data_IF_714989101369
#
_entry.id   IF_714989101369
#
_cell.length_a   1.000
_cell.length_b   1.000
_cell.length_c   1.000
_cell.angle_alpha   90.00
_cell.angle_beta   90.00
_cell.angle_gamma   90.00
#
_symmetry.space_group_name_H-M   'P 1'
#
loop_
_entity.id
_entity.type
_entity.pdbx_description
1 polymer ?
#
# COMPACT_ATOMS: atom_id res chain seq x y z
N UNK A 1 29.35 0.85 16.81
CA UNK A 1 28.20 0.05 16.68
C UNK A 1 27.14 0.38 15.67
N UNK A 2 26.73 0.67 14.83
CA UNK A 2 25.81 1.17 13.84
C UNK A 2 24.81 0.55 13.84
N UNK A 3 23.45 0.74 14.37
CA UNK A 3 21.78 0.45 14.58
C UNK A 3 21.49 0.69 13.29
N UNK A 4 21.34 0.14 12.25
CA UNK A 4 20.65 0.29 10.81
C UNK A 4 19.40 0.23 11.25
N UNK A 5 18.41 1.65 11.12
CA UNK A 5 16.74 1.49 10.72
C UNK A 5 16.63 0.72 10.11
N UNK A 6 15.49 -0.56 10.64
CA UNK A 6 14.82 -1.46 9.66
C UNK A 6 13.92 -0.48 8.99
N UNK A 7 14.01 -0.08 7.47
CA UNK A 7 13.25 0.10 6.62
C UNK A 7 11.80 -0.95 6.86
N UNK A 8 10.53 -0.47 6.31
CA UNK A 8 8.93 -1.81 6.71
C UNK A 8 8.83 -2.51 5.55
N UNK A 9 9.17 -3.80 5.41
CA UNK A 9 9.55 -5.13 4.81
C UNK A 9 7.79 -4.91 4.36
N UNK A 10 7.93 -3.96 3.27
CA UNK A 10 6.73 -3.87 1.89
C UNK A 10 6.66 -5.30 0.95
N UNK A 11 6.56 -6.52 1.91
CA UNK A 11 6.21 -7.55 1.20
C UNK A 11 4.71 -7.69 1.07
N UNK A 12 3.82 -7.49 -0.11
CA UNK A 12 2.75 -8.06 -0.48
C UNK A 12 2.80 -9.47 -0.78
N UNK A 13 1.85 -9.48 0.55
CA UNK A 13 1.37 -10.84 0.84
C UNK A 13 0.18 -11.56 0.55
N UNK A 14 0.16 -12.17 -1.17
CA UNK A 14 -0.68 -12.87 -1.41
C UNK A 14 -2.49 -11.72 -1.77
N UNK A 15 -2.49 -11.26 -2.89
CA UNK A 15 -3.67 -10.75 -3.28
C UNK A 15 -4.93 -11.91 -3.17
N UNK A 16 -5.58 -12.07 -2.99
CA UNK A 16 -6.88 -12.86 -2.83
C UNK A 16 -8.06 -12.59 -3.89
N UNK A 17 -8.91 -13.37 -4.25
CA UNK A 17 -9.14 -13.45 -5.96
C UNK A 17 -10.50 -12.57 -5.30
N UNK A 18 -11.29 -12.48 -4.30
CA UNK A 18 -12.61 -11.64 -4.00
C UNK A 18 -12.11 -10.60 -2.70
N UNK A 19 -11.27 -9.88 -3.05
CA UNK A 19 -10.83 -8.35 -2.10
C UNK A 19 -11.88 -7.26 -2.80
N UNK A 20 -13.22 -6.62 -2.20
CA UNK A 20 -13.40 -5.86 -2.51
C UNK A 20 -12.95 -4.04 -2.71
N UNK A 21 -13.46 -3.45 -4.00
CA UNK A 21 -13.63 -2.28 -3.88
C UNK A 21 -11.67 -1.47 -4.01
N UNK A 22 -11.26 -1.68 -5.17
CA UNK A 22 -10.15 -0.52 -5.48
C UNK A 22 -10.36 1.37 -4.93
N UNK A 23 -9.66 1.51 -4.15
CA UNK A 23 -9.52 3.14 -4.05
C UNK A 23 -8.61 3.28 -5.07
N UNK A 24 -8.95 4.05 -6.15
CA UNK A 24 -8.11 4.89 -7.00
C UNK A 24 -7.59 5.75 -6.01
N UNK A 25 -6.12 6.15 -6.40
CA UNK A 25 -5.86 7.22 -6.59
C UNK A 25 -6.08 7.21 -8.31
N UNK A 26 -7.15 8.46 -8.14
CA UNK A 26 -8.07 8.69 -9.69
C UNK A 26 -7.45 8.51 -10.84
N UNK A 27 -8.03 7.73 -12.02
CA UNK A 27 -7.12 7.97 -13.43
C UNK A 27 -7.11 9.68 -13.68
N UNK A 28 -7.40 10.23 -12.65
CA UNK A 28 -6.87 11.64 -12.78
C UNK A 28 -6.34 12.04 -11.38
N UNK A 29 -4.72 11.21 -10.66
CA UNK A 29 -4.03 11.30 -10.07
C UNK A 29 -3.03 12.45 -10.64
N UNK A 30 -2.66 12.39 -11.56
CA UNK A 30 -2.10 13.69 -12.56
C UNK A 30 -2.98 15.37 -12.52
N UNK A 31 -4.10 15.11 -11.98
CA UNK A 31 -5.28 15.90 -12.39
C UNK A 31 -5.36 17.04 -10.57
N UNK A 32 -5.15 15.82 -9.83
CA UNK A 32 -5.57 16.25 -8.01
C UNK A 32 -4.21 16.56 -7.60
N UNK A 33 -3.15 15.56 -7.78
CA UNK A 33 -1.68 16.21 -7.56
C UNK A 33 -0.50 15.70 -8.94
N UNK A 34 -0.75 16.93 -9.16
CA UNK A 34 0.32 17.06 -10.61
C UNK A 34 1.72 16.78 -9.95
N UNK A 35 2.16 15.59 -10.18
CA UNK A 35 3.84 15.33 -10.01
C UNK A 35 4.05 15.29 -11.35
N UNK A 36 4.98 16.14 -11.22
CA UNK A 36 6.38 16.15 -12.21
C UNK A 36 6.61 15.02 -13.37
N UNK A 37 6.57 13.60 -12.37
CA UNK A 37 6.99 12.46 -12.88
C UNK A 37 6.27 12.14 -14.24
N UNK A 38 7.46 11.93 -14.86
CA UNK A 38 6.98 11.56 -16.40
C UNK A 38 6.63 9.92 -16.59
N UNK A 39 6.78 8.74 -15.51
CA UNK A 39 6.53 7.78 -15.45
C UNK A 39 6.82 7.34 -13.75
N UNK A 40 5.36 6.63 -14.00
CA UNK A 40 5.40 6.39 -12.75
C UNK A 40 3.90 4.37 -12.77
N UNK A 41 4.04 3.37 -11.55
CA UNK A 41 3.17 2.11 -11.33
C UNK A 41 1.98 2.71 -11.57
N UNK A 42 1.53 2.27 -12.20
CA UNK A 42 -0.56 2.53 -12.30
C UNK A 42 -1.22 1.20 -11.61
N UNK A 43 -0.21 -0.05 -11.68
CA UNK A 43 -0.67 -1.42 -11.43
C UNK A 43 0.17 -2.09 -11.04
N UNK A 44 -0.43 -3.37 -10.46
CA UNK A 44 0.63 -4.45 -9.68
C UNK A 44 -0.07 -5.27 -9.31
N UNK A 45 -0.17 -6.75 -10.14
CA UNK A 45 -0.77 -7.88 -10.37
C UNK A 45 0.21 -9.04 -10.22
N UNK A 46 -0.82 -10.64 -9.59
CA UNK A 46 0.00 -11.43 -9.72
C UNK A 46 0.15 -12.12 -11.13
N UNK A 47 0.81 -12.60 -11.71
CA UNK A 47 0.28 -13.35 -13.05
C UNK A 47 -0.60 -14.93 -12.66
N UNK A 48 -1.45 -14.58 -13.70
CA UNK A 48 -2.69 -15.72 -13.43
C UNK A 48 -2.38 -17.39 -13.32
N UNK A 49 -0.62 -17.39 -13.95
CA UNK A 49 0.31 -19.00 -14.06
C UNK A 49 0.92 -18.24 -13.67
N UNK A 50 2.07 -19.16 -12.97
CA UNK A 50 3.30 -19.29 -12.63
C UNK A 50 3.45 -18.33 -11.14
N UNK A 51 4.91 -18.03 -11.50
CA UNK A 51 5.20 -16.86 -10.29
C UNK A 51 5.63 -15.76 -10.91
N UNK A 52 5.06 -14.88 -10.58
CA UNK A 52 5.13 -13.73 -11.11
C UNK A 52 4.35 -12.72 -10.73
N UNK A 53 4.72 -11.16 -11.38
CA UNK A 53 3.95 -10.06 -11.36
C UNK A 53 3.70 -9.51 -12.69
N UNK A 54 2.48 -8.84 -12.83
CA UNK A 54 1.87 -7.87 -14.23
C UNK A 54 2.12 -6.65 -13.54
N UNK A 55 2.67 -5.46 -14.18
CA UNK A 55 3.16 -4.37 -13.97
C UNK A 55 2.62 -3.47 -14.86
N UNK A 56 1.93 -2.24 -14.80
CA UNK A 56 1.61 -1.61 -15.38
C UNK A 56 1.88 -0.25 -15.47
N UNK A 57 2.66 0.71 -16.39
CA UNK A 57 3.06 1.66 -16.35
C UNK A 57 2.06 2.68 -16.26
N UNK A 58 2.29 4.18 -15.95
CA UNK A 58 1.52 4.99 -16.66
C UNK A 58 2.61 6.74 -16.68
N UNK A 59 2.41 7.53 -17.76
CA UNK A 59 2.88 8.24 -18.32
C UNK A 59 2.13 9.77 -18.13
N UNK A 60 2.96 10.87 -18.06
CA UNK A 60 2.51 12.13 -18.15
C UNK A 60 2.15 12.82 -19.57
N UNK A 61 2.15 11.99 -20.52
CA UNK A 61 2.56 12.24 -22.08
C UNK A 61 1.98 11.12 -22.81
N UNK A 62 1.62 11.26 -23.79
CA UNK A 62 0.70 9.59 -24.86
C UNK A 62 1.67 8.78 -24.94
N UNK A 63 1.34 7.60 -24.23
CA UNK A 63 2.32 6.65 -24.39
C UNK A 63 2.30 5.72 -25.63
N UNK A 64 3.89 5.57 -26.04
CA UNK A 64 4.22 4.96 -27.68
C UNK A 64 4.63 3.30 -27.35
N UNK A 65 6.05 3.35 -26.16
CA UNK A 65 6.82 2.41 -26.13
C UNK A 65 7.27 2.33 -24.77
N UNK A 66 8.01 1.05 -24.12
CA UNK A 66 8.17 0.62 -23.24
C UNK A 66 10.01 -0.18 -23.42
N UNK A 67 11.06 0.56 -23.16
CA UNK A 67 12.17 -0.05 -23.41
C UNK A 67 12.52 -0.51 -21.92
N UNK A 68 12.38 -1.91 -21.85
CA UNK A 68 12.54 -2.66 -20.61
C UNK A 68 14.37 -3.48 -20.64
N UNK A 69 15.38 -2.83 -20.20
CA UNK A 69 16.21 -4.32 -20.10
C UNK A 69 16.33 -4.53 -18.32
N UNK A 70 17.34 -5.53 -17.93
CA UNK A 70 16.88 -6.14 -16.87
C UNK A 70 17.97 -7.01 -16.40
N UNK A 71 18.71 -7.63 -15.48
CA UNK A 71 19.66 -8.30 -14.96
C UNK A 71 19.30 -9.16 -13.48
N UNK A 72 19.22 -10.62 -13.87
CA UNK A 72 19.04 -11.47 -13.14
C UNK A 72 18.24 -12.91 -14.01
N UNK A 73 17.35 -13.36 -12.58
CA UNK A 73 16.92 -14.68 -13.04
C UNK A 73 15.90 -14.31 -14.10
N UNK A 74 14.85 -13.89 -13.28
CA UNK A 74 13.27 -13.43 -14.19
C UNK A 74 13.47 -13.05 -15.55
N UNK A 75 12.54 -13.88 -16.08
CA UNK A 75 11.82 -13.41 -17.07
C UNK A 75 10.95 -12.66 -17.21
N UNK A 76 11.40 -11.52 -18.43
CA UNK A 76 10.52 -10.11 -18.45
C UNK A 76 9.73 -10.35 -20.13
N UNK A 77 8.53 -9.76 -19.91
CA UNK A 77 8.14 -9.71 -21.31
C UNK A 77 7.30 -8.49 -21.52
N UNK A 78 7.25 -7.69 -22.51
CA UNK A 78 6.87 -5.89 -22.52
C UNK A 78 5.62 -6.62 -23.44
N UNK A 79 4.35 -6.31 -23.44
CA UNK A 79 2.81 -5.56 -24.28
C UNK A 79 2.71 -4.44 -23.95
N UNK A 80 3.02 -3.41 -24.96
CA UNK A 80 2.63 -1.75 -24.78
C UNK A 80 2.91 -1.32 -23.08
N UNK A 81 2.07 -0.65 -22.35
CA UNK A 81 2.14 -0.48 -21.49
C UNK A 81 2.21 -1.09 -19.55
N UNK A 82 2.36 -2.06 -19.97
CA UNK A 82 2.31 -3.57 -19.47
C UNK A 82 3.98 -4.45 -19.76
N UNK A 83 4.18 -5.09 -18.35
CA UNK A 83 5.26 -6.07 -18.42
C UNK A 83 5.30 -6.57 -17.29
N UNK A 84 5.64 -8.02 -17.81
CA UNK A 84 5.51 -9.19 -16.63
C UNK A 84 6.76 -9.33 -16.51
N UNK A 85 6.90 -10.11 -15.03
CA UNK A 85 8.13 -10.40 -14.54
C UNK A 85 7.95 -12.20 -13.92
N UNK A 86 8.40 -12.74 -14.93
CA UNK A 86 8.01 -14.35 -14.04
C UNK A 86 9.52 -14.92 -13.67
N UNK A 87 9.46 -15.72 -12.44
CA UNK A 87 10.40 -16.52 -12.00
C UNK A 87 10.38 -17.86 -11.96
N UNK A 88 11.65 -18.97 -12.77
CA UNK A 88 11.55 -19.62 -13.55
C UNK A 88 11.18 -20.74 -12.38
N UNK A 89 11.18 -20.60 -11.24
CA UNK A 89 12.12 -22.07 -10.72
C UNK A 89 11.17 -21.92 -9.01
N UNK A 90 10.04 -22.42 -8.99
CA UNK A 90 9.29 -22.85 -8.12
C UNK A 90 9.72 -23.00 -6.82
N UNK A 91 11.24 -24.13 -6.48
CA UNK A 91 12.04 -24.77 -5.83
C UNK A 91 12.97 -23.99 -5.55
N UNK A 92 13.27 -22.93 -6.34
CA UNK A 92 14.72 -22.30 -6.15
C UNK A 92 15.22 -21.92 -4.35
N UNK A 93 16.34 -22.46 -3.62
CA UNK A 93 16.26 -22.54 -2.43
C UNK A 93 17.55 -21.45 -2.18
N UNK A 94 17.71 -20.46 -3.03
CA UNK A 94 18.65 -19.45 -3.04
C UNK A 94 17.49 -18.14 -3.27
N UNK A 95 17.80 -16.68 -2.39
CA UNK A 95 16.94 -15.79 -2.95
C UNK A 95 17.39 -15.56 -4.13
N UNK A 96 16.15 -15.44 -5.41
CA UNK A 96 16.46 -14.81 -6.66
C UNK A 96 16.28 -13.13 -6.62
N UNK A 97 17.24 -12.31 -7.10
CA UNK A 97 17.08 -10.77 -7.42
C UNK A 97 17.25 -10.42 -9.03
N UNK A 98 16.16 -9.62 -9.22
CA UNK A 98 16.00 -9.50 -10.30
C UNK A 98 15.86 -7.59 -10.35
N UNK A 99 17.09 -6.80 -11.07
CA UNK A 99 16.46 -5.76 -11.46
C UNK A 99 16.26 -4.97 -13.28
N UNK A 100 15.68 -4.44 -12.88
CA UNK A 100 14.84 -3.96 -14.04
C UNK A 100 15.40 -2.17 -14.50
N UNK A 101 15.70 -1.97 -15.24
CA UNK A 101 15.61 -0.37 -15.97
C UNK A 101 14.76 0.03 -17.21
N UNK A 102 13.77 1.07 -16.76
CA UNK A 102 12.58 1.29 -17.68
C UNK A 102 12.96 2.77 -18.24
N UNK A 103 12.33 2.99 -19.48
CA UNK A 103 12.42 3.99 -20.33
C UNK A 103 10.83 4.04 -20.93
N UNK A 104 10.17 5.24 -20.67
CA UNK A 104 9.27 5.45 -21.45
C UNK A 104 9.12 5.89 -22.64
N UNK A 105 8.53 5.69 -23.64
CA UNK A 105 8.91 6.59 -24.93
C UNK A 105 7.53 6.80 -25.32
N UNK A 106 7.38 8.57 -25.65
CA UNK A 106 6.21 9.20 -26.06
C UNK A 106 6.06 8.50 -27.56
N UNK A 107 4.59 8.92 -28.15
CA UNK A 107 4.32 8.81 -29.61
C UNK A 107 5.00 9.42 -30.26
N UNK A 108 5.78 10.86 -30.21
CA UNK A 108 6.59 11.63 -30.63
C UNK A 108 8.55 11.06 -30.33
N UNK A 109 8.79 9.60 -29.80
CA UNK A 109 10.24 9.83 -29.53
C UNK A 109 10.78 10.59 -28.27
N UNK A 110 9.66 11.21 -27.66
CA UNK A 110 10.62 12.09 -26.24
C UNK A 110 11.06 10.48 -25.46
N UNK A 111 11.96 10.95 -24.41
CA UNK A 111 11.93 9.91 -23.68
C UNK A 111 12.37 9.84 -21.92
N UNK A 112 11.37 8.99 -20.92
CA UNK A 112 11.91 9.71 -19.67
C UNK A 112 13.34 9.30 -19.46
N UNK A 113 13.34 10.08 -18.00
CA UNK A 113 15.28 9.29 -17.93
C UNK A 113 14.49 7.87 -17.47
N UNK A 114 15.89 7.01 -17.39
CA UNK A 114 16.16 5.53 -16.99
C UNK A 114 15.65 5.23 -15.64
N UNK A 115 14.53 4.82 -14.95
CA UNK A 115 13.69 4.70 -14.01
C UNK A 115 14.10 2.84 -13.56
N UNK A 116 14.31 2.73 -12.31
CA UNK A 116 14.73 0.91 -11.51
C UNK A 116 13.90 1.04 -10.99
N UNK A 117 13.48 -0.44 -10.51
CA UNK A 117 12.50 -1.57 -10.37
C UNK A 117 13.34 -2.84 -9.77
N UNK A 118 13.80 -3.15 -8.77
CA UNK A 118 14.55 -4.46 -8.05
C UNK A 118 13.30 -5.34 -7.95
N UNK A 119 13.89 -6.34 -7.76
CA UNK A 119 12.52 -7.90 -7.49
C UNK A 119 13.54 -8.64 -6.37
N UNK A 120 12.94 -8.69 -5.42
CA UNK A 120 13.13 -10.11 -4.68
C UNK A 120 12.11 -11.17 -5.09
N UNK A 121 12.53 -12.25 -4.71
CA UNK A 121 11.72 -13.61 -4.86
C UNK A 121 12.16 -15.04 -4.05
N UNK A 122 11.36 -15.05 -3.22
CA UNK A 122 11.69 -16.11 -2.27
C UNK A 122 10.76 -17.24 -2.07
N UNK A 123 10.96 -18.47 -2.16
CA UNK A 123 10.32 -19.41 -2.24
C UNK A 123 9.80 -20.03 -1.19
N UNK A 124 8.75 -20.90 -1.05
CA UNK A 124 8.13 -21.49 0.08
C UNK A 124 9.01 -22.93 0.35
N UNK A 125 9.89 -23.40 -0.68
CA UNK A 125 10.96 -24.37 -0.87
C UNK A 125 11.85 -24.01 0.26
N UNK A 126 12.47 -22.68 0.26
CA UNK A 126 13.73 -22.17 1.22
C UNK A 126 13.40 -22.07 2.43
N UNK A 127 11.73 -21.63 2.30
CA UNK A 127 11.13 -21.30 4.08
C UNK A 127 11.14 -22.38 5.03
N UNK A 128 10.63 -23.24 4.09
CA UNK A 128 10.85 -24.75 4.85
C UNK A 128 11.78 -25.21 5.13
N UNK A 129 13.15 -25.36 4.42
CA UNK A 129 13.86 -25.24 5.03
C UNK A 129 14.84 -24.58 6.60
N UNK A 130 13.98 -23.98 6.95
CA UNK A 130 13.79 -22.95 7.83
C UNK A 130 12.63 -23.00 9.08
N UNK A 131 12.03 -24.38 8.49
CA UNK A 131 10.76 -24.84 9.61
C UNK A 131 9.97 -23.78 9.47
N UNK A 132 9.74 -23.47 8.37
CA UNK A 132 8.01 -21.83 8.24
C UNK A 132 7.50 -22.58 7.01
N UNK A 133 6.16 -22.29 7.28
CA UNK A 133 4.81 -22.71 6.17
C UNK A 133 4.75 -21.11 5.44
N UNK A 134 4.59 -21.36 4.04
CA UNK A 134 4.32 -20.09 3.38
C UNK A 134 4.04 -20.02 2.06
N UNK A 135 3.76 -19.13 1.34
CA UNK A 135 3.66 -19.01 0.04
C UNK A 135 4.86 -18.74 -0.88
N UNK A 136 5.09 -18.98 -1.63
CA UNK A 136 6.15 -18.31 -2.82
C UNK A 136 5.80 -16.57 -2.77
N UNK A 137 6.50 -15.97 -2.51
CA UNK A 137 7.15 -14.63 -2.46
C UNK A 137 7.61 -13.74 -3.21
N UNK A 138 7.37 -12.56 -4.43
CA UNK A 138 7.70 -11.72 -5.11
C UNK A 138 7.96 -10.55 -4.51
N UNK A 139 8.67 -9.73 -4.28
CA UNK A 139 8.77 -8.29 -3.57
C UNK A 139 9.43 -8.09 -4.73
N UNK A 140 8.40 -6.52 -4.95
CA UNK A 140 9.16 -5.06 -5.57
C UNK A 140 10.12 -4.64 -4.07
N UNK A 141 11.33 -4.94 -4.37
CA UNK A 141 12.23 -4.58 -3.32
C UNK A 141 12.42 -3.01 -3.17
N UNK A 142 12.53 -2.65 -4.30
CA UNK A 142 13.16 -1.37 -4.30
C UNK A 142 12.67 -0.65 -5.59
N UNK A 143 12.32 0.67 -5.59
CA UNK A 143 11.83 1.41 -6.84
C UNK A 143 12.29 3.00 -6.69
N UNK A 144 12.40 3.66 -7.93
CA UNK A 144 12.16 4.99 -8.21
C UNK A 144 11.33 5.64 -8.81
N UNK A 145 10.03 4.40 -9.09
CA UNK A 145 9.20 4.74 -9.33
C UNK A 145 8.15 5.21 -8.56
N UNK A 146 7.05 6.32 -8.76
CA UNK A 146 6.19 6.49 -7.82
C UNK A 146 4.99 5.30 -7.82
N UNK A 147 4.60 4.61 -7.05
CA UNK A 147 2.93 4.15 -6.94
C UNK A 147 2.03 4.24 -6.98
N UNK A 148 1.15 4.74 -7.90
CA UNK A 148 -0.23 5.41 -8.39
C UNK A 148 -1.42 4.33 -8.35
N UNK A 149 -1.11 3.46 -6.82
CA UNK A 149 -2.04 2.66 -6.75
C UNK A 149 -2.02 2.36 -5.19
N UNK A 150 -2.71 2.53 -4.39
CA UNK A 150 -2.82 1.77 -2.51
C UNK A 150 -4.74 1.12 -2.77
N UNK A 151 -4.81 0.22 -2.17
CA UNK A 151 -6.05 0.13 -1.51
C UNK A 151 -6.32 0.54 -0.45
N UNK A 152 -7.57 0.34 -0.06
CA UNK A 152 -8.28 1.13 1.48
C UNK A 152 -7.84 0.17 2.55
N UNK A 153 -7.75 -1.09 2.25
CA UNK A 153 -7.36 -2.06 2.72
C UNK A 153 -5.69 -2.17 3.37
N UNK A 154 -4.75 -1.59 2.03
CA UNK A 154 -3.64 -1.39 2.74
C UNK A 154 -3.59 -0.19 3.42
N UNK A 155 -4.01 0.56 3.96
CA UNK A 155 -4.32 1.88 5.28
C UNK A 155 -4.63 1.01 6.61
N UNK A 156 -5.67 0.24 6.58
CA UNK A 156 -6.33 -0.50 7.39
C UNK A 156 -5.69 -1.24 8.40
N UNK A 157 -4.61 -1.09 9.59
CA UNK A 157 -3.69 -1.53 10.26
C UNK A 157 -4.35 -2.96 10.48
N UNK A 158 -6.23 -3.17 10.92
CA UNK A 158 -6.59 -4.27 11.81
C UNK A 158 -8.16 -4.18 10.93
N UNK A 159 -8.14 -5.83 10.38
CA UNK A 159 -9.50 -5.75 10.22
C UNK A 159 -10.41 -5.10 10.88
N UNK A 160 -11.56 -4.60 11.27
CA UNK A 160 -12.32 -4.15 12.56
C UNK A 160 -13.04 -5.47 12.30
N UNK A 161 -13.51 -5.39 13.66
CA UNK A 161 -14.52 -6.47 13.76
C UNK A 161 -16.08 -5.78 13.91
N UNK A 162 -17.09 -7.04 14.85
CA UNK A 162 -18.45 -5.93 14.48
C UNK A 162 -18.49 -5.42 15.45
N UNK A 163 -17.90 -5.52 16.76
CA UNK A 163 -17.47 -4.48 17.60
C UNK A 163 -16.89 -3.00 16.97
N UNK A 164 -16.30 -3.48 16.86
CA UNK A 164 -15.82 -1.89 15.70
C UNK A 164 -16.56 -1.14 15.20
N UNK A 165 -17.18 -2.01 14.21
CA UNK A 165 -18.38 -1.23 13.39
C UNK A 165 -19.48 -0.96 14.23
N UNK A 166 -19.90 -1.23 15.35
CA UNK A 166 -21.16 -1.74 16.34
C UNK A 166 -20.90 0.22 16.93
N UNK A 167 -19.38 0.12 17.31
CA UNK A 167 -19.17 1.43 18.13
C UNK A 167 -18.36 2.58 17.52
N UNK A 168 -18.12 2.66 16.04
CA UNK A 168 -17.79 3.42 15.12
C UNK A 168 -19.86 4.26 14.82
N UNK A 169 -20.66 3.26 14.37
CA UNK A 169 -21.82 3.22 13.91
C UNK A 169 -22.64 4.24 14.99
N UNK A 170 -22.50 3.59 16.26
CA UNK A 170 -22.89 4.28 17.28
C UNK A 170 -22.62 6.28 17.50
N UNK A 171 -21.34 5.92 17.55
CA UNK A 171 -20.63 7.45 17.65
C UNK A 171 -20.67 8.38 16.84
N UNK A 172 -20.90 7.74 15.37
CA UNK A 172 -20.88 8.78 14.11
C UNK A 172 -21.51 8.35 12.86
N UNK A 173 -22.24 7.72 13.36
CA UNK A 173 -23.37 6.77 12.19
C UNK A 173 -24.14 8.09 11.98
N UNK A 174 -24.87 8.78 12.88
CA UNK A 174 -25.58 10.03 12.66
C UNK A 174 -25.36 11.29 12.35
N UNK A 175 -24.17 11.19 12.47
CA UNK A 175 -22.76 12.80 11.54
C UNK A 175 -23.06 12.06 9.81
N UNK A 176 -23.12 10.80 9.60
CA UNK A 176 -23.12 10.52 8.21
C UNK A 176 -24.22 10.48 7.41
N UNK A 177 -25.58 10.06 8.21
CA UNK A 177 -26.63 9.74 7.40
C UNK A 177 -26.80 10.18 6.75
N UNK A 178 -26.84 11.79 6.38
CA UNK A 178 -27.29 12.78 5.31
C UNK A 178 -26.42 12.74 4.29
N UNK A 179 -24.95 12.58 4.51
CA UNK A 179 -24.01 13.02 3.38
C UNK A 179 -24.09 11.94 2.21
N UNK A 180 -23.90 12.55 1.44
CA UNK A 180 -23.22 12.12 0.13
C UNK A 180 -21.85 11.73 -0.29
N UNK A 181 -21.38 10.36 -0.82
CA UNK A 181 -20.24 10.48 -0.76
C UNK A 181 -19.41 9.97 0.37
N UNK A 182 -18.14 8.96 0.06
CA UNK A 182 -17.32 8.49 1.43
C UNK A 182 -16.62 9.60 1.85
N UNK A 183 -16.23 10.51 1.04
CA UNK A 183 -15.35 11.96 1.37
C UNK A 183 -16.03 12.65 2.41
N UNK A 184 -16.73 13.30 1.95
CA UNK A 184 -17.72 14.63 2.96
C UNK A 184 -18.26 13.45 4.51
N UNK A 185 -18.42 12.53 4.33
CA UNK A 185 -18.43 11.52 5.68
C UNK A 185 -17.10 11.22 6.33
N UNK A 186 -15.74 11.10 5.45
CA UNK A 186 -14.58 11.11 6.18
C UNK A 186 -13.81 11.81 6.73
N UNK A 187 -14.46 13.47 6.01
CA UNK A 187 -14.05 14.59 6.35
C UNK A 187 -15.16 15.31 7.95
N UNK A 188 -15.83 15.02 7.90
CA UNK A 188 -17.19 15.47 9.21
C UNK A 188 -16.71 14.32 10.12
N UNK A 189 -16.56 13.07 9.94
CA UNK A 189 -16.38 12.01 11.30
C UNK A 189 -14.46 12.24 11.82
N UNK A 190 -13.97 12.66 10.45
CA UNK A 190 -12.10 13.39 11.17
C UNK A 190 -12.46 14.44 12.17
N UNK A 191 -13.54 15.65 11.68
CA UNK A 191 -13.55 16.67 12.47
C UNK A 191 -13.83 16.23 13.93
N UNK A 192 -15.02 15.39 13.89
CA UNK A 192 -15.56 15.37 15.26
C UNK A 192 -14.96 14.24 16.12
N UNK A 193 -13.76 13.35 15.72
CA UNK A 193 -12.84 12.90 16.17
C UNK A 193 -11.86 14.00 16.80
N UNK A 194 -11.28 15.50 16.45
CA UNK A 194 -10.72 15.86 16.57
C UNK A 194 -11.18 16.73 17.45
N UNK A 195 -12.62 17.08 17.18
CA UNK A 195 -13.12 18.18 18.65
C UNK A 195 -13.32 17.08 19.69
N UNK A 196 -13.72 15.61 19.99
CA UNK A 196 -13.65 14.79 20.78
C UNK A 196 -12.26 14.95 21.92
N UNK A 197 -11.24 15.05 21.01
CA UNK A 197 -9.66 14.91 21.50
C UNK A 197 -9.35 16.07 22.34
N UNK A 198 -9.82 17.47 21.11
CA UNK A 198 -9.46 18.55 21.80
C UNK A 198 -9.45 19.04 23.47
N UNK A 199 -10.72 18.59 24.22
CA UNK A 199 -10.74 19.02 25.65
C UNK A 199 -9.91 18.36 26.24
N UNK A 200 -8.90 17.17 26.16
CA UNK A 200 -7.93 16.33 26.66
C UNK A 200 -6.52 15.88 25.82
N UNK A 201 -6.30 17.04 24.96
CA UNK A 201 -4.99 16.98 24.54
C UNK A 201 -4.00 17.36 25.23
N UNK A 202 -2.95 15.88 25.47
CA UNK A 202 -1.70 16.01 25.80
C UNK A 202 -1.16 14.36 25.86
N UNK A 203 -0.10 14.32 26.82
CA UNK A 203 0.58 13.40 26.41
C UNK A 203 -0.19 11.86 27.29
N UNK A 204 -0.67 11.01 26.20
CA UNK A 204 -1.40 9.69 26.73
C UNK A 204 -0.46 8.92 27.99
N UNK A 205 -1.36 8.42 29.04
CA UNK A 205 -0.29 7.60 30.18
C UNK A 205 0.08 5.98 29.59
N UNK A 206 0.50 5.77 30.68
CA UNK A 206 1.27 4.33 30.18
C UNK A 206 0.03 3.29 30.15
N UNK A 207 -1.30 3.70 30.90
CA UNK A 207 -2.43 2.95 30.91
C UNK A 207 -2.96 2.74 29.69
N UNK A 208 -2.73 3.76 28.20
CA UNK A 208 -2.80 3.55 27.22
C UNK A 208 -2.38 2.70 26.62
N UNK A 209 -1.39 1.94 26.52
CA UNK A 209 -0.52 1.28 25.91
C UNK A 209 -1.06 0.02 25.58
N UNK A 210 -1.27 -0.61 24.50
CA UNK A 210 -1.83 -1.81 23.54
C UNK A 210 -3.45 -2.04 23.75
N UNK A 211 -4.31 -0.66 24.58
CA UNK A 211 -5.75 -0.64 24.38
C UNK A 211 -5.82 -0.55 22.77
N UNK A 212 -7.07 -1.16 22.78
CA UNK A 212 -7.93 -0.79 21.04
C UNK A 212 -8.13 0.21 21.12
N UNK A 213 -8.03 1.07 19.76
CA UNK A 213 -7.83 2.63 19.46
C UNK A 213 -9.61 2.80 20.23
N UNK A 214 -10.68 2.33 20.17
CA UNK A 214 -11.67 2.40 20.70
C UNK A 214 -12.18 3.07 22.25
N UNK A 215 -11.17 1.88 22.99
CA UNK A 215 -10.86 2.16 24.37
C UNK A 215 -10.11 3.04 24.92
N UNK A 216 -8.99 3.40 23.71
CA UNK A 216 -8.41 4.65 24.28
C UNK A 216 -9.40 6.34 23.99
N UNK A 217 -10.24 5.75 22.81
CA UNK A 217 -10.85 7.13 22.47
C UNK A 217 -11.97 7.32 23.80
N UNK A 218 -12.55 6.14 24.73
CA UNK A 218 -13.69 5.95 25.56
C UNK A 218 -12.69 6.78 26.95
N UNK A 219 -11.22 6.79 27.17
CA UNK A 219 -11.02 6.90 28.21
C UNK A 219 -10.58 8.11 28.35
N UNK A 220 -10.23 8.80 27.17
CA UNK A 220 -9.91 10.10 26.66
C UNK A 220 -11.29 11.26 26.71
N UNK A 221 -12.48 10.42 26.63
CA UNK A 221 -14.10 11.27 26.52
C UNK A 221 -14.01 11.20 27.74
N UNK A 222 -14.12 10.10 28.57
CA UNK A 222 -14.19 10.23 30.21
C UNK A 222 -13.38 11.26 31.04
N UNK A 223 -12.31 11.85 30.32
CA UNK A 223 -11.49 12.39 31.20
C UNK A 223 -10.26 12.07 31.75
N UNK A 224 -10.03 10.45 31.72
CA UNK A 224 -9.38 9.73 32.54
C UNK A 224 -8.06 9.84 31.66
N UNK A 225 -7.87 9.95 30.90
CA UNK A 225 -6.87 10.18 30.32
C UNK A 225 -6.29 11.02 29.02
N UNK A 226 -5.04 11.43 28.56
CA UNK A 226 -5.04 12.36 27.39
C UNK A 226 -4.78 11.70 26.18
N UNK A 227 -4.43 12.48 24.86
CA UNK A 227 -4.39 11.80 23.67
C UNK A 227 -4.03 12.95 22.86
N UNK A 228 -3.16 12.63 21.76
CA UNK A 228 -2.32 13.60 20.85
C UNK A 228 -2.70 12.53 19.44
N UNK A 229 -1.94 13.39 18.58
CA UNK A 229 -2.28 13.15 16.91
C UNK A 229 -2.42 11.16 16.51
N UNK A 230 -1.05 10.64 17.22
CA UNK A 230 -1.33 9.12 16.99
C UNK A 230 -2.42 8.35 17.36
N UNK A 231 -2.69 8.73 18.35
CA UNK A 231 -4.53 8.14 19.00
C UNK A 231 -5.46 8.49 17.77
N UNK A 232 -5.43 9.40 17.00
CA UNK A 232 -6.30 10.08 16.58
C UNK A 232 -6.49 8.81 14.78
N UNK A 233 -4.70 9.33 14.62
CA UNK A 233 -4.46 8.39 13.72
C UNK A 233 -5.29 7.13 13.73
N UNK A 234 -4.98 6.35 14.80
CA UNK A 234 -5.19 5.00 15.17
C UNK A 234 -6.82 4.92 15.03
N UNK A 235 -7.36 5.86 15.66
CA UNK A 235 -9.06 5.63 15.55
C UNK A 235 -9.61 5.73 14.11
N UNK A 236 -9.21 6.55 13.48
CA UNK A 236 -9.41 7.17 11.90
C UNK A 236 -8.95 5.93 10.56
N UNK A 237 -8.08 5.12 11.24
CA UNK A 237 -7.49 3.94 10.25
C UNK A 237 -8.22 2.35 10.88
N UNK A 238 -8.70 2.70 11.91
CA UNK A 238 -9.33 1.18 12.78
C UNK A 238 -10.63 1.64 11.83
#
# INVERSE_FOLDING_TARGET
>A
MSTNPRVPDVSLHGLEEKSDILVFSNQQYWEFHPTEEPLALSRVERTPDGIGLVLRVATAFPFGSLEITGEGVAQVTVNGDTFTVRFPDANTLEPALHKLTLTAISTTGERTAPHHIGFHYASAARDALNNRVTRNRVIVKDTDLQVAFSRVADWVIETPTDDDRAYAQNRWGALTANLAGAYAKARVITRAVIDDFEPQRGTPSDKMNRLHPFRQHERILAGIDHGWCANMAEILCH
#
